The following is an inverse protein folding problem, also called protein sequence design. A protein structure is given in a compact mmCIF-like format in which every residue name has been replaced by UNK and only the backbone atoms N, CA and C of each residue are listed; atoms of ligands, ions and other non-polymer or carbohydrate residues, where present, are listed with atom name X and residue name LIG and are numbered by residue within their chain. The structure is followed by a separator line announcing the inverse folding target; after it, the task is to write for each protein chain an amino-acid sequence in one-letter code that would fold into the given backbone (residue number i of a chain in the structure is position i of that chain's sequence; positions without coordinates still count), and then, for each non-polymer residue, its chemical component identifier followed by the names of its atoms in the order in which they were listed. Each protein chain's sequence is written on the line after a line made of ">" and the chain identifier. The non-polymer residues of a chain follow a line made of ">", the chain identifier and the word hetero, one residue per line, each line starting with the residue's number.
data_IF_313303260958
#
_entry.id   IF_313303260958
#
_cell.length_a   1.000
_cell.length_b   1.000
_cell.length_c   1.000
_cell.angle_alpha   90.00
_cell.angle_beta   90.00
_cell.angle_gamma   90.00
#
_symmetry.space_group_name_H-M   'P 1'
#
loop_
_entity.id
_entity.type
_entity.pdbx_description
1 polymer ?
#
# COMPACT_ATOMS: atom_id res chain seq x y z
N UNK A 1 1.27 -4.02 41.79
CA UNK A 1 0.92 -3.37 40.98
C UNK A 1 1.82 -2.58 39.55
N UNK A 2 2.94 -1.69 40.38
CA UNK A 2 3.74 -0.97 39.18
C UNK A 2 4.26 -1.71 38.60
N UNK A 3 4.58 -3.12 38.60
CA UNK A 3 5.55 -3.89 37.06
C UNK A 3 4.43 -4.29 36.25
N UNK A 4 2.77 -4.05 36.86
CA UNK A 4 1.75 -4.29 35.72
C UNK A 4 1.60 -3.19 35.00
N UNK A 5 1.97 -2.23 35.36
CA UNK A 5 1.65 -0.92 34.66
C UNK A 5 2.72 -0.69 33.81
N UNK A 6 3.96 -0.99 33.91
CA UNK A 6 5.05 -1.09 33.71
C UNK A 6 5.16 -1.85 31.92
N UNK A 7 4.42 -3.41 33.00
CA UNK A 7 4.80 -4.56 31.52
C UNK A 7 3.94 -3.97 30.64
N UNK A 8 2.59 -3.62 31.39
CA UNK A 8 1.42 -2.61 30.04
C UNK A 8 1.64 -1.46 29.68
N UNK A 9 3.16 -0.74 29.72
CA UNK A 9 2.84 0.45 28.62
C UNK A 9 3.26 0.23 27.62
N UNK A 10 4.04 -0.34 27.10
CA UNK A 10 4.30 -0.55 25.60
C UNK A 10 3.41 -1.00 24.86
N UNK A 11 2.22 -2.11 25.61
CA UNK A 11 1.02 -1.98 24.69
C UNK A 11 0.11 -1.14 24.53
N UNK A 12 -0.10 0.01 25.57
CA UNK A 12 -0.99 0.62 25.69
C UNK A 12 -0.38 1.59 24.39
N UNK A 13 1.35 1.84 24.18
CA UNK A 13 1.25 2.71 23.51
C UNK A 13 1.35 1.96 21.91
N UNK A 14 1.50 0.47 21.65
CA UNK A 14 1.15 -0.11 20.33
C UNK A 14 -1.00 0.16 20.45
N UNK A 15 -1.42 0.39 21.28
CA UNK A 15 -2.59 0.60 20.89
C UNK A 15 -2.77 1.81 20.18
N UNK A 16 -2.11 2.82 20.70
CA UNK A 16 -2.27 3.91 20.41
C UNK A 16 -1.92 4.86 19.12
N UNK A 17 -0.44 3.84 18.66
CA UNK A 17 -0.27 3.97 17.34
C UNK A 17 -0.84 3.28 16.24
N UNK A 18 -1.68 2.03 16.80
CA UNK A 18 -2.93 1.30 15.36
C UNK A 18 -3.91 2.14 15.77
N UNK A 19 -4.28 2.90 16.44
CA UNK A 19 -5.51 4.24 16.40
C UNK A 19 -5.46 5.17 15.65
N UNK A 20 -3.68 5.48 14.90
CA UNK A 20 -3.62 6.75 13.41
C UNK A 20 -4.81 6.14 12.20
N UNK A 21 -5.24 7.54 12.19
CA UNK A 21 -6.50 7.03 10.37
C UNK A 21 -5.85 7.91 9.76
N UNK A 22 -4.85 8.65 9.72
CA UNK A 22 -3.70 9.48 8.41
C UNK A 22 -2.47 8.58 8.31
N UNK A 23 -2.02 7.20 8.53
CA UNK A 23 -0.86 6.59 8.69
C UNK A 23 -1.22 4.98 8.19
N UNK A 24 -0.93 4.09 7.42
CA UNK A 24 -1.13 2.77 7.12
C UNK A 24 -0.38 2.05 8.17
N UNK A 25 -1.17 1.02 8.84
CA UNK A 25 -1.29 0.47 10.20
C UNK A 25 -0.72 -0.69 9.82
N UNK A 26 -1.48 -1.49 8.40
CA UNK A 26 -0.97 -2.87 8.56
C UNK A 26 0.69 -2.50 8.04
N UNK A 27 1.54 -2.04 7.71
CA UNK A 27 2.92 -1.87 8.09
C UNK A 27 2.70 -2.07 9.04
N UNK A 28 3.23 -1.40 10.19
CA UNK A 28 3.55 -0.94 11.34
C UNK A 28 3.13 -2.65 12.23
N UNK A 29 2.42 -3.21 11.85
CA UNK A 29 1.91 -4.48 12.77
C UNK A 29 3.21 -5.38 12.99
N UNK A 30 4.07 -6.29 11.66
CA UNK A 30 5.00 -6.75 12.36
C UNK A 30 6.46 -6.48 12.93
N UNK A 31 6.79 -4.65 12.65
CA UNK A 31 7.73 -4.40 13.37
C UNK A 31 7.16 -4.12 14.93
N UNK A 32 5.88 -3.89 15.23
CA UNK A 32 5.26 -3.49 16.51
C UNK A 32 5.07 -4.84 17.07
N UNK A 33 5.10 -5.86 16.81
CA UNK A 33 4.84 -7.56 17.15
C UNK A 33 6.18 -7.89 17.36
N UNK A 34 7.68 -7.98 16.80
CA UNK A 34 8.96 -8.10 17.41
C UNK A 34 8.89 -6.83 18.18
N UNK A 35 8.80 -5.36 18.62
CA UNK A 35 9.21 -5.15 19.74
C UNK A 35 8.39 -5.52 20.75
N UNK A 36 7.24 -5.66 20.57
CA UNK A 36 6.51 -6.55 21.94
C UNK A 36 6.73 -8.09 22.47
N UNK A 37 6.86 -8.75 21.45
CA UNK A 37 8.20 -10.09 21.96
C UNK A 37 9.42 -9.76 22.56
N UNK A 38 9.81 -8.45 22.36
CA UNK A 38 11.63 -8.27 22.88
C UNK A 38 11.14 -7.75 24.21
N UNK A 39 10.01 -7.42 24.18
CA UNK A 39 9.48 -6.46 25.78
C UNK A 39 8.84 -7.87 26.34
N UNK A 40 8.29 -8.69 26.13
CA UNK A 40 8.05 -9.77 27.04
C UNK A 40 8.46 -10.86 27.07
N UNK A 41 10.17 -11.05 26.97
CA UNK A 41 11.05 -11.55 27.42
C UNK A 41 11.37 -11.86 28.80
N UNK A 42 11.49 -12.93 29.44
CA UNK A 42 11.27 -12.89 31.19
C UNK A 42 13.08 -11.94 31.36
N UNK A 43 12.89 -11.86 32.50
CA UNK A 43 14.01 -10.66 33.03
C UNK A 43 14.15 -11.24 34.33
N UNK A 44 15.44 -11.35 34.75
CA UNK A 44 15.69 -11.95 36.59
C UNK A 44 14.95 -11.17 37.59
N UNK A 45 14.49 -10.10 36.76
CA UNK A 45 14.16 -9.19 38.15
C UNK A 45 12.71 -9.57 38.26
N UNK A 46 11.97 -10.18 37.36
CA UNK A 46 10.74 -10.11 36.88
C UNK A 46 9.53 -10.97 38.30
N UNK A 47 8.74 -11.01 38.95
CA UNK A 47 7.98 -11.67 39.43
C UNK A 47 7.61 -12.80 38.68
N UNK A 48 7.39 -14.00 39.84
CA UNK A 48 6.82 -15.03 38.81
C UNK A 48 5.41 -14.91 38.33
N UNK A 49 4.84 -13.86 38.68
CA UNK A 49 3.51 -13.87 38.18
C UNK A 49 3.75 -12.89 37.13
N UNK A 50 4.66 -11.84 37.00
CA UNK A 50 4.91 -10.83 35.92
C UNK A 50 5.81 -11.83 34.78
N UNK A 51 6.53 -13.04 35.15
CA UNK A 51 7.00 -13.72 34.25
C UNK A 51 6.02 -14.68 33.54
N UNK A 52 4.94 -15.03 34.28
CA UNK A 52 3.96 -16.03 33.78
C UNK A 52 3.08 -15.34 32.60
N UNK A 53 2.71 -14.08 33.09
CA UNK A 53 2.01 -12.93 32.24
C UNK A 53 2.84 -12.94 30.69
N UNK A 54 3.96 -12.53 30.82
CA UNK A 54 4.98 -12.43 30.00
C UNK A 54 4.93 -13.38 28.97
N UNK A 55 4.88 -15.11 29.30
CA UNK A 55 4.88 -16.07 28.87
C UNK A 55 3.76 -16.22 28.17
N UNK A 56 2.74 -16.19 28.64
CA UNK A 56 1.30 -16.59 28.05
C UNK A 56 1.19 -14.83 27.12
N UNK A 57 1.29 -14.38 27.32
CA UNK A 57 0.61 -13.06 26.36
C UNK A 57 2.15 -13.15 24.94
N UNK A 58 3.39 -13.67 25.17
CA UNK A 58 4.17 -13.75 24.13
C UNK A 58 3.98 -15.38 23.28
N UNK A 59 3.38 -16.08 23.62
CA UNK A 59 2.59 -17.31 23.55
C UNK A 59 1.61 -16.55 22.41
N UNK A 60 1.02 -15.95 22.74
CA UNK A 60 -0.63 -16.01 22.11
C UNK A 60 0.14 -14.45 20.86
N UNK A 61 0.74 -13.68 20.84
CA UNK A 61 1.30 -12.73 20.25
C UNK A 61 2.00 -13.35 18.91
N UNK A 62 2.85 -14.45 19.14
CA UNK A 62 3.52 -15.06 18.52
C UNK A 62 2.50 -16.22 17.42
N UNK A 63 1.96 -16.81 17.82
CA UNK A 63 0.58 -17.68 17.11
C UNK A 63 -0.56 -16.83 16.37
N UNK A 64 -0.49 -15.59 16.72
CA UNK A 64 -2.02 -14.44 16.40
C UNK A 64 -1.18 -14.52 14.81
N UNK A 65 -0.51 -14.07 14.07
CA UNK A 65 -0.09 -13.94 12.69
C UNK A 65 0.49 -14.55 12.11
N UNK A 66 0.77 -16.18 12.25
CA UNK A 66 1.57 -16.89 11.79
C UNK A 66 0.93 -17.24 10.10
N UNK A 67 -0.24 -17.13 10.29
CA UNK A 67 -0.39 -17.40 8.65
C UNK A 67 -0.47 -16.28 7.65
N UNK A 68 -0.27 -15.03 8.19
CA UNK A 68 -0.26 -13.90 7.57
C UNK A 68 1.22 -13.22 7.56
N UNK A 69 2.10 -13.26 8.35
CA UNK A 69 3.11 -12.92 8.47
C UNK A 69 3.92 -12.33 7.26
N UNK A 70 3.71 -13.32 6.17
CA UNK A 70 4.30 -12.63 4.48
C UNK A 70 3.87 -11.57 4.33
N UNK A 71 2.24 -11.88 4.39
CA UNK A 71 1.90 -10.06 3.89
C UNK A 71 1.97 -8.56 4.83
N UNK A 72 2.21 -9.07 6.17
CA UNK A 72 2.66 -8.54 7.31
C UNK A 72 4.19 -7.52 6.62
N UNK A 73 5.27 -8.58 6.39
CA UNK A 73 6.78 -8.19 6.31
C UNK A 73 6.37 -7.65 4.95
N UNK A 74 5.88 -7.46 3.97
CA UNK A 74 5.83 -7.22 2.57
C UNK A 74 5.25 -5.79 2.35
N UNK A 75 4.16 -5.80 3.56
CA UNK A 75 3.64 -4.63 4.33
C UNK A 75 4.76 -3.62 4.56
N UNK A 76 5.11 -3.85 5.72
CA UNK A 76 6.81 -3.32 6.52
C UNK A 76 7.71 -3.24 5.46
N UNK A 77 7.63 -3.55 3.98
CA UNK A 77 9.17 -3.74 3.18
C UNK A 77 8.27 -2.28 2.39
N UNK A 78 7.24 -2.67 1.97
CA UNK A 78 6.52 -1.57 1.18
C UNK A 78 6.61 0.02 1.90
N UNK A 79 7.03 -0.02 2.84
CA UNK A 79 6.48 1.38 3.86
C UNK A 79 7.31 1.71 3.89
N UNK A 80 8.72 2.81 3.78
CA UNK A 80 9.76 3.53 3.28
C UNK A 80 10.12 3.80 5.33
N UNK A 81 9.75 4.06 6.22
CA UNK A 81 9.78 4.07 7.43
C UNK A 81 10.56 2.68 7.93
N UNK A 82 9.89 1.23 7.53
CA UNK A 82 10.24 0.11 8.00
C UNK A 82 11.00 -0.81 7.06
N UNK A 83 11.47 -0.06 5.77
CA UNK A 83 11.83 -1.14 4.64
C UNK A 83 12.93 -1.82 4.62
N UNK A 84 14.00 -1.47 6.10
CA UNK A 84 15.19 -2.04 6.55
C UNK A 84 14.83 -3.37 7.18
N UNK A 85 13.94 -3.58 7.38
CA UNK A 85 13.16 -4.68 8.18
C UNK A 85 14.42 -4.76 9.20
N UNK A 86 14.32 -4.28 10.29
CA UNK A 86 15.60 -4.12 11.54
C UNK A 86 15.46 -5.10 12.30
N UNK A 87 13.98 -6.01 12.53
CA UNK A 87 13.76 -7.49 13.51
C UNK A 87 13.78 -8.41 13.07
N UNK A 88 13.94 -8.49 11.26
CA UNK A 88 13.99 -9.82 10.44
C UNK A 88 15.63 -9.91 10.43
N UNK A 89 16.48 -11.63 10.84
CA UNK A 89 17.59 -11.84 10.16
C UNK A 89 17.82 -11.23 8.97
N UNK A 90 19.18 -11.52 8.31
CA UNK A 90 19.63 -11.17 7.17
C UNK A 90 18.62 -12.04 6.13
N UNK A 91 18.71 -13.57 6.07
CA UNK A 91 18.55 -14.24 5.14
C UNK A 91 16.87 -14.13 5.33
N UNK A 92 16.24 -13.30 6.05
CA UNK A 92 14.86 -13.63 6.17
C UNK A 92 14.30 -12.23 5.27
N UNK A 93 15.10 -11.18 5.58
CA UNK A 93 14.87 -9.68 4.89
C UNK A 93 14.96 -10.03 3.18
N UNK A 94 16.20 -10.92 2.92
CA UNK A 94 16.35 -10.97 1.63
C UNK A 94 15.20 -12.04 1.33
N UNK A 95 14.52 -12.46 1.59
CA UNK A 95 13.46 -13.84 1.03
C UNK A 95 11.95 -12.53 1.13
N UNK A 96 11.85 -11.85 1.71
CA UNK A 96 10.68 -10.80 2.00
C UNK A 96 10.86 -9.78 0.67
N UNK A 97 11.97 -9.30 0.68
CA UNK A 97 12.42 -8.87 -1.11
C UNK A 97 12.10 -9.63 -2.18
N UNK A 98 12.65 -10.89 -2.01
CA UNK A 98 12.21 -11.62 -2.81
C UNK A 98 10.77 -12.03 -3.50
N UNK A 99 9.78 -11.96 -2.30
CA UNK A 99 8.54 -12.38 -2.39
C UNK A 99 8.31 -11.52 -3.21
N UNK A 100 8.77 -9.76 -2.74
CA UNK A 100 7.93 -8.94 -3.35
C UNK A 100 8.37 -8.59 -4.42
N UNK A 101 9.53 -8.72 -5.03
CA UNK A 101 9.78 -9.06 -6.63
C UNK A 101 8.88 -9.59 -7.15
N UNK A 102 8.14 -11.02 -6.96
CA UNK A 102 7.55 -12.18 -7.45
C UNK A 102 6.21 -11.14 -7.31
N UNK A 103 5.86 -10.77 -6.72
CA UNK A 103 4.19 -9.98 -6.08
C UNK A 103 4.60 -8.84 -7.21
N UNK A 104 5.17 -7.98 -7.51
CA UNK A 104 5.64 -6.98 -8.36
C UNK A 104 5.10 -7.51 -9.65
N UNK A 105 5.88 -8.64 -9.81
CA UNK A 105 6.07 -9.05 -11.42
C UNK A 105 4.29 -9.60 -11.83
N UNK A 106 3.90 -9.97 -10.60
CA UNK A 106 2.43 -10.79 -11.32
C UNK A 106 1.46 -9.74 -11.08
N UNK A 107 1.75 -8.65 -10.03
CA UNK A 107 1.01 -7.18 -10.47
C UNK A 107 0.78 -6.52 -11.51
N UNK A 108 2.19 -6.55 -12.53
CA UNK A 108 2.46 -5.97 -13.46
C UNK A 108 2.18 -6.39 -14.51
N UNK A 109 2.01 -7.99 -14.23
CA UNK A 109 1.28 -8.84 -15.92
C UNK A 109 -0.01 -8.59 -15.72
N UNK A 110 -0.59 -8.77 -14.96
CA UNK A 110 -2.41 -8.14 -14.44
C UNK A 110 -2.76 -7.13 -15.06
N UNK A 111 -2.19 -6.39 -14.52
CA UNK A 111 -2.19 -4.65 -15.09
C UNK A 111 -2.30 -4.79 -17.32
N UNK A 112 -1.42 -5.61 -16.95
CA UNK A 112 -0.85 -5.65 -18.91
C UNK A 112 -2.31 -6.51 -19.69
N UNK A 113 -2.63 -6.99 -18.56
CA UNK A 113 -3.67 -7.96 -19.77
C UNK A 113 -4.72 -7.40 -19.75
N UNK A 114 -5.65 -6.24 -18.08
CA UNK A 114 -6.82 -5.63 -18.42
C UNK A 114 -6.20 -4.42 -19.20
N UNK A 115 -5.61 -4.27 -19.49
CA UNK A 115 -5.78 -2.91 -20.24
C UNK A 115 -5.58 -3.40 -22.04
N UNK A 116 -5.56 -4.92 -22.47
CA UNK A 116 -6.06 -5.22 -23.69
C UNK A 116 -7.92 -5.51 -23.95
N UNK A 117 -8.39 -6.00 -22.97
CA UNK A 117 -10.05 -6.04 -22.96
C UNK A 117 -10.55 -4.79 -23.03
N UNK A 118 -10.10 -3.41 -23.11
CA UNK A 118 -11.08 -2.09 -23.34
C UNK A 118 -10.56 -1.28 -24.46
N UNK A 119 -9.42 -1.84 -24.96
CA UNK A 119 -9.52 -1.54 -26.37
C UNK A 119 -10.04 -2.30 -27.52
N UNK A 120 -10.44 -3.25 -27.46
CA UNK A 120 -12.21 -3.85 -28.55
C UNK A 120 -13.13 -3.79 -28.77
N UNK A 121 -13.69 -2.97 -27.44
CA UNK A 121 -14.86 -2.17 -27.14
C UNK A 121 -15.16 -0.89 -27.91
N UNK A 122 -14.53 -0.16 -28.89
CA UNK A 122 -14.66 0.97 -29.43
C UNK A 122 -14.66 0.99 -30.35
N UNK A 123 -15.60 -0.25 -31.45
CA UNK A 123 -15.65 -0.46 -33.25
C UNK A 123 -17.18 0.76 -33.19
N UNK A 124 -16.97 1.64 -33.15
CA UNK A 124 -18.49 2.47 -33.67
C UNK A 124 -18.35 2.58 -35.33
N UNK A 125 -19.40 1.86 -36.14
CA UNK A 125 -20.09 1.66 -37.32
C UNK A 125 -19.88 2.95 -37.85
N UNK A 126 -19.16 3.16 -38.61
CA UNK A 126 -19.47 4.27 -39.72
C UNK A 126 -20.62 3.66 -41.09
N UNK A 127 -21.12 4.57 -40.90
CA UNK A 127 -22.48 4.54 -41.89
C UNK A 127 -21.73 5.07 -43.01
N UNK A 128 -21.90 4.00 -44.17
CA UNK A 128 -21.36 4.73 -45.64
C UNK A 128 -22.76 5.73 -46.04
N UNK A 129 -22.33 6.77 -46.61
CA UNK A 129 -22.99 7.41 -47.66
C UNK A 129 -22.35 9.03 -48.30
N UNK A 130 -22.39 8.74 -49.68
CA UNK A 130 -22.33 9.63 -50.61
C UNK A 130 -20.71 10.29 -51.09
N UNK A 131 -20.12 10.47 -52.40
CA UNK A 131 -19.60 10.97 -53.06
C UNK A 131 -19.74 11.91 -53.53
N UNK A 132 -18.72 13.01 -53.33
CA UNK A 132 -18.26 14.05 -54.24
C UNK A 132 -16.83 14.51 -54.54
N UNK A 133 -16.40 13.93 -55.85
CA UNK A 133 -14.90 14.59 -56.53
C UNK A 133 -15.20 16.04 -56.67
N UNK A 134 -13.90 16.37 -56.09
CA UNK A 134 -13.31 17.60 -56.76
C UNK A 134 -11.80 17.75 -56.23
N UNK A 135 -10.78 17.47 -56.89
CA UNK A 135 -9.47 18.09 -57.54
C UNK A 135 -8.53 19.01 -56.60
N UNK A 136 -7.51 18.64 -56.35
CA UNK A 136 -6.27 19.41 -56.50
C UNK A 136 -5.31 19.14 -54.95
N UNK A 137 -3.91 18.82 -55.33
CA UNK A 137 -2.96 18.58 -54.04
C UNK A 137 -2.25 20.24 -53.56
N UNK A 138 -2.75 19.48 -52.24
CA UNK A 138 -2.20 20.64 -51.33
C UNK A 138 -0.95 19.71 -50.56
N UNK A 139 0.51 19.92 -50.95
CA UNK A 139 1.39 18.79 -50.19
C UNK A 139 1.51 20.29 -48.67
N UNK A 140 1.27 19.99 -47.91
CA UNK A 140 1.38 20.65 -46.99
C UNK A 140 3.39 19.99 -46.39
N UNK A 141 3.91 20.82 -45.94
CA UNK A 141 5.59 19.84 -45.93
C UNK A 141 5.40 19.32 -44.79
N UNK A 142 5.68 17.42 -44.64
CA UNK A 142 5.74 16.94 -43.49
C UNK A 142 6.40 17.84 -42.24
N UNK A 143 5.89 17.36 -41.28
CA UNK A 143 5.66 17.87 -40.11
C UNK A 143 7.12 16.76 -39.43
N UNK A 144 8.24 18.16 -38.43
CA UNK A 144 9.59 17.57 -39.14
C UNK A 144 9.46 16.44 -38.13
N UNK A 145 8.74 16.36 -36.45
CA UNK A 145 8.71 15.32 -36.30
C UNK A 145 8.55 13.87 -36.92
N UNK A 146 7.85 13.64 -37.77
CA UNK A 146 7.78 12.51 -39.03
C UNK A 146 9.03 12.65 -39.52
N UNK A 147 9.51 12.98 -40.24
CA UNK A 147 11.12 13.15 -40.62
C UNK A 147 11.90 12.60 -40.08
N UNK A 148 12.32 13.03 -38.79
CA UNK A 148 13.37 12.63 -37.79
C UNK A 148 12.49 11.13 -37.60
N UNK A 149 11.71 10.43 -37.55
CA UNK A 149 11.15 9.07 -37.31
C UNK A 149 11.36 7.93 -38.46
N UNK A 150 10.92 8.85 -39.88
CA UNK A 150 11.27 8.27 -40.67
C UNK A 150 12.90 8.00 -41.00
N UNK A 151 13.47 8.71 -40.90
CA UNK A 151 15.21 9.05 -40.91
C UNK A 151 15.91 7.77 -39.58
N UNK A 152 15.59 7.77 -38.79
CA UNK A 152 16.43 7.48 -37.55
C UNK A 152 15.38 6.55 -36.44
N UNK A 153 13.78 5.92 -36.63
CA UNK A 153 13.52 5.84 -36.09
C UNK A 153 13.45 3.80 -35.88
N UNK A 154 13.98 2.99 -36.92
CA UNK A 154 14.21 1.92 -36.31
C UNK A 154 15.65 1.48 -35.88
N UNK A 155 16.49 2.67 -35.62
CA UNK A 155 17.90 2.33 -35.22
C UNK A 155 17.95 3.10 -34.20
N UNK A 156 17.40 4.01 -33.53
CA UNK A 156 17.43 4.25 -32.41
C UNK A 156 15.99 4.44 -31.42
N UNK A 157 14.97 4.00 -31.90
CA UNK A 157 13.83 3.79 -31.22
C UNK A 157 13.52 2.23 -30.55
N UNK A 158 14.70 1.57 -30.55
CA UNK A 158 14.69 0.55 -30.09
C UNK A 158 14.94 0.01 -28.39
N UNK A 159 13.89 1.14 -27.90
CA UNK A 159 13.86 0.91 -26.48
C UNK A 159 13.33 -0.96 -26.59
N UNK A 160 14.68 -1.48 -26.19
CA UNK A 160 14.29 -2.75 -25.49
C UNK A 160 13.04 -2.94 -24.53
N UNK A 161 12.34 -3.29 -25.07
CA UNK A 161 11.23 -3.62 -23.98
C UNK A 161 11.57 -4.74 -22.71
N UNK A 162 12.02 -4.46 -22.03
CA UNK A 162 12.53 -4.93 -20.89
C UNK A 162 11.02 -5.58 -20.25
N UNK A 163 11.72 -7.11 -20.31
CA UNK A 163 10.75 -8.22 -19.22
C UNK A 163 10.31 -7.42 -18.77
N UNK A 164 8.86 -7.52 -18.31
CA UNK A 164 8.49 -7.56 -17.00
C UNK A 164 8.93 -7.56 -15.84
N UNK A 165 9.19 -8.84 -15.76
CA UNK A 165 10.36 -9.21 -14.40
C UNK A 165 11.57 -8.29 -14.25
N UNK A 166 12.33 -8.16 -15.37
CA UNK A 166 13.26 -7.00 -14.93
C UNK A 166 13.05 -5.62 -14.70
N UNK A 167 11.73 -4.91 -15.54
CA UNK A 167 11.14 -4.43 -14.60
C UNK A 167 10.89 -4.08 -13.34
N UNK A 168 10.16 -4.92 -12.85
CA UNK A 168 9.87 -5.01 -11.20
C UNK A 168 10.89 -5.00 -10.42
N UNK A 169 12.30 -5.90 -10.62
CA UNK A 169 13.26 -6.10 -10.11
C UNK A 169 14.04 -5.13 -10.11
N UNK A 170 14.26 -3.90 -11.11
CA UNK A 170 14.86 -2.39 -11.45
C UNK A 170 13.98 -1.73 -10.30
N UNK A 171 12.71 -1.42 -10.09
CA UNK A 171 12.17 -0.48 -9.13
C UNK A 171 11.98 -1.30 -8.04
N UNK A 172 12.46 -2.63 -7.23
CA UNK A 172 12.87 -2.37 -5.73
C UNK A 172 14.16 -2.47 -6.15
N UNK A 173 14.96 -2.22 -6.82
CA UNK A 173 16.68 -2.44 -6.38
C UNK A 173 16.36 -0.53 -6.45
N UNK A 174 15.77 0.04 -6.99
CA UNK A 174 15.23 1.61 -7.12
C UNK A 174 15.18 1.89 -5.62
N UNK A 175 14.19 1.34 -5.25
CA UNK A 175 13.39 1.37 -4.20
C UNK A 175 14.66 1.08 -2.92
N UNK A 176 15.25 0.10 -2.92
CA UNK A 176 15.99 -0.19 -1.76
C UNK A 176 17.22 0.73 -1.79
N UNK A 177 17.32 1.24 -2.66
CA UNK A 177 18.72 2.69 -2.90
C UNK A 177 18.38 4.06 -2.19
N UNK A 178 16.76 4.03 -1.68
CA UNK A 178 16.58 5.07 -1.39
C UNK A 178 16.65 5.49 -0.27
N UNK A 179 16.63 6.55 0.81
CA UNK A 179 16.85 6.75 2.30
C UNK A 179 15.47 6.13 3.16
N UNK A 180 15.62 5.67 3.84
CA UNK A 180 14.06 5.46 4.40
C UNK A 180 13.56 6.57 5.22
N UNK A 181 12.34 6.62 5.43
CA UNK A 181 12.04 8.06 5.91
C UNK A 181 12.11 8.07 7.59
N UNK A 182 11.28 9.38 8.14
CA UNK A 182 11.59 9.19 9.24
C UNK A 182 10.02 9.18 10.05
N UNK A 183 10.00 8.53 11.26
CA UNK A 183 8.88 7.69 11.58
C UNK A 183 7.57 8.58 11.79
N UNK A 184 8.36 10.11 11.87
CA UNK A 184 6.81 10.81 11.80
C UNK A 184 6.18 11.57 10.58
N UNK A 185 7.03 10.54 9.05
CA UNK A 185 6.57 11.14 7.52
C UNK A 185 5.63 10.37 7.80
N UNK A 186 4.60 10.51 6.81
CA UNK A 186 3.75 9.69 6.24
C UNK A 186 3.85 9.41 4.44
N UNK A 187 4.18 7.50 5.07
CA UNK A 187 4.48 6.90 3.50
C UNK A 187 3.65 6.79 2.51
N UNK A 188 2.43 7.15 2.95
CA UNK A 188 1.46 7.28 1.62
C UNK A 188 1.88 8.80 0.70
N UNK A 189 2.00 9.74 1.12
CA UNK A 189 2.34 11.07 0.67
C UNK A 189 3.68 10.80 -0.25
N UNK A 190 5.01 9.84 0.37
CA UNK A 190 5.79 9.84 -0.45
C UNK A 190 5.83 8.95 -1.41
N UNK A 191 5.06 7.77 -1.64
CA UNK A 191 4.42 7.12 -2.75
C UNK A 191 3.76 8.05 -3.56
N UNK A 192 2.89 8.76 -3.23
CA UNK A 192 2.03 9.40 -4.27
C UNK A 192 3.28 10.30 -5.07
N UNK A 193 4.56 10.81 -4.22
CA UNK A 193 5.68 11.71 -5.13
C UNK A 193 6.46 10.91 -6.22
N UNK A 194 6.23 9.27 -5.79
CA UNK A 194 6.99 8.25 -6.74
C UNK A 194 6.25 7.71 -7.62
N UNK A 195 5.29 7.64 -7.86
CA UNK A 195 4.35 7.19 -8.81
C UNK A 195 4.52 6.99 -10.44
N UNK A 196 5.31 8.25 -10.34
CA UNK A 196 6.01 8.18 -12.10
C UNK A 196 7.48 7.49 -11.88
N UNK A 197 8.19 7.12 -11.16
CA UNK A 197 9.83 6.93 -11.06
C UNK A 197 9.05 5.12 -11.12
N UNK A 198 8.34 4.89 -10.02
CA UNK A 198 8.49 3.64 -9.12
C UNK A 198 6.71 3.02 -9.60
N UNK A 199 5.84 2.97 -10.70
CA UNK A 199 4.92 2.80 -11.09
C UNK A 199 4.63 1.18 -10.34
N UNK A 200 4.92 0.43 -10.96
CA UNK A 200 4.36 -1.38 -10.36
C UNK A 200 4.47 -1.04 -8.94
N UNK A 201 5.46 -0.78 -8.17
CA UNK A 201 5.60 -0.83 -6.82
C UNK A 201 4.87 -0.08 -6.30
N UNK A 202 4.51 1.39 -6.41
CA UNK A 202 3.60 2.34 -5.67
C UNK A 202 1.74 1.43 -6.04
N UNK A 203 1.69 1.05 -7.07
CA UNK A 203 0.66 -0.17 -7.49
C UNK A 203 0.34 -1.01 -6.57
N UNK A 204 1.67 -1.77 -6.42
CA UNK A 204 1.78 -2.76 -5.42
C UNK A 204 1.50 -1.98 -3.63
N UNK A 205 2.19 -1.04 -3.46
CA UNK A 205 2.17 -0.23 -2.18
C UNK A 205 0.34 0.31 -1.86
N UNK A 206 0.00 0.66 -2.71
CA UNK A 206 -1.53 1.12 -2.68
C UNK A 206 -2.49 -0.01 -1.95
N UNK A 207 -2.22 -0.65 -3.14
CA UNK A 207 -2.62 -1.94 -2.03
C UNK A 207 -2.58 -2.86 -1.16
N UNK A 208 -0.86 -2.79 -0.52
CA UNK A 208 -1.50 -3.16 0.76
C UNK A 208 -0.76 -2.15 2.09
N UNK A 209 -1.42 -0.57 1.59
CA UNK A 209 -0.83 0.49 2.47
C UNK A 209 -2.02 0.58 3.13
N UNK A 210 -3.05 0.16 1.95
CA UNK A 210 -4.84 0.64 2.47
C UNK A 210 -4.97 0.12 3.02
N UNK A 211 -4.74 -1.22 3.38
CA UNK A 211 -4.99 -2.16 4.52
C UNK A 211 -5.48 -1.51 5.61
N UNK A 212 -6.43 -1.36 6.63
CA UNK A 212 -6.34 -1.52 7.91
C UNK A 212 -6.00 -2.07 8.86
N UNK A 213 -5.05 -2.01 9.29
CA UNK A 213 -4.40 -3.40 10.55
C UNK A 213 -5.16 -3.46 12.03
N UNK A 214 -6.01 -2.81 12.01
CA UNK A 214 -7.18 -2.31 12.87
C UNK A 214 -9.04 -2.37 12.73
N UNK A 215 -9.54 -2.53 13.25
CA UNK A 215 -11.43 -2.28 13.51
C UNK A 215 -11.24 -0.62 13.40
N UNK A 216 -10.42 -0.05 14.39
CA UNK A 216 -11.00 1.28 15.35
C UNK A 216 -11.40 2.64 14.31
N UNK A 217 -10.76 2.83 13.20
CA UNK A 217 -11.45 3.57 12.24
C UNK A 217 -12.99 3.10 12.11
N UNK A 218 -13.04 2.16 11.77
CA UNK A 218 -14.67 1.74 11.49
C UNK A 218 -15.48 2.01 12.82
N UNK A 219 -14.47 1.56 13.75
CA UNK A 219 -15.85 1.75 15.17
C UNK A 219 -16.13 3.25 15.77
N UNK A 220 -14.96 4.17 14.78
CA UNK A 220 -15.30 5.40 15.63
C UNK A 220 -16.36 6.10 14.52
N UNK A 221 -16.32 5.38 13.15
CA UNK A 221 -17.56 5.74 12.23
C UNK A 221 -18.97 5.64 12.60
N UNK A 222 -19.03 4.06 13.52
CA UNK A 222 -20.37 4.15 14.44
C UNK A 222 -20.22 4.61 15.62
N UNK A 223 -19.38 4.89 16.29
CA UNK A 223 -19.75 5.75 17.36
C UNK A 223 -20.34 7.37 17.03
N UNK A 224 -19.54 7.64 15.74
CA UNK A 224 -20.06 9.15 15.22
C UNK A 224 -21.65 8.93 14.84
N UNK A 225 -22.45 7.51 14.10
CA UNK A 225 -23.47 7.23 13.82
C UNK A 225 -24.73 7.18 14.98
N UNK A 226 -23.75 6.62 16.22
CA UNK A 226 -24.72 6.31 17.73
C UNK A 226 -24.63 8.28 17.95
N UNK A 227 -23.89 9.08 18.04
CA UNK A 227 -24.28 10.53 18.37
C UNK A 227 -24.92 10.62 17.78
N UNK A 228 -25.48 10.82 16.17
CA UNK A 228 -26.24 11.07 15.16
C UNK A 228 -27.68 10.66 15.45
N UNK A 229 -27.76 9.23 15.36
CA UNK A 229 -29.06 8.64 16.02
C UNK A 229 -29.41 8.73 17.26
N UNK A 230 -29.95 9.64 17.45
CA UNK A 230 -30.30 9.59 19.20
C UNK A 230 -31.80 9.53 19.34
N UNK A 231 -32.45 9.30 20.48
CA UNK A 231 -33.81 9.23 20.95
C UNK A 231 -34.30 10.00 20.54
N UNK A 232 -34.11 11.33 20.22
CA UNK A 232 -34.74 12.34 19.64
C UNK A 232 -34.37 12.79 18.19
N UNK A 233 -33.82 11.76 17.80
CA UNK A 233 -33.62 12.12 16.00
C UNK A 233 -33.66 10.50 15.44
N UNK A 234 -34.12 9.44 16.44
CA UNK A 234 -34.54 8.57 15.68
C UNK A 234 -35.40 8.05 14.67
N UNK A 235 -35.82 9.12 14.07
CA UNK A 235 -37.42 9.09 12.68
C UNK A 235 -35.98 9.42 11.86
N UNK A 236 -34.77 9.87 11.56
CA UNK A 236 -33.96 9.86 10.28
C UNK A 236 -33.95 8.71 9.41
N UNK A 237 -33.91 9.07 8.37
CA UNK A 237 -33.50 7.65 7.21
C UNK A 237 -32.42 7.36 7.47
N UNK A 238 -32.19 6.08 6.70
CA UNK A 238 -30.41 5.66 6.61
C UNK A 238 -29.85 6.67 5.73
N UNK A 239 -29.87 7.25 4.85
CA UNK A 239 -29.73 8.12 3.80
C UNK A 239 -29.32 9.96 4.46
N UNK A 240 -29.93 10.16 5.06
CA UNK A 240 -29.87 11.12 5.97
C UNK A 240 -28.60 10.93 6.77
N UNK A 241 -28.59 9.85 7.77
CA UNK A 241 -27.53 9.40 8.66
C UNK A 241 -26.36 9.36 8.27
N UNK A 242 -26.02 8.85 6.66
CA UNK A 242 -25.18 8.30 5.59
C UNK A 242 -24.48 9.88 5.48
N UNK A 243 -25.19 10.82 5.09
CA UNK A 243 -25.17 12.56 4.33
C UNK A 243 -23.87 12.82 5.50
N UNK A 244 -24.96 12.72 7.25
CA UNK A 244 -24.36 13.71 8.27
C UNK A 244 -23.25 12.96 8.89
N UNK A 245 -22.73 11.30 8.68
CA UNK A 245 -21.72 10.96 9.20
C UNK A 245 -20.51 11.39 8.16
N UNK A 246 -20.68 11.42 6.57
CA UNK A 246 -19.94 11.85 5.46
C UNK A 246 -19.60 13.53 6.19
N UNK A 247 -20.25 14.04 6.42
CA UNK A 247 -20.05 15.92 6.37
C UNK A 247 -19.17 15.87 7.79
N UNK A 248 -19.79 15.11 9.05
CA UNK A 248 -19.36 15.31 10.46
C UNK A 248 -17.21 15.04 10.34
N UNK A 249 -17.37 13.95 9.25
CA UNK A 249 -15.85 13.95 9.27
C UNK A 249 -14.91 14.22 7.96
N UNK A 250 -15.49 15.12 7.18
CA UNK A 250 -14.80 15.63 5.79
C UNK A 250 -14.64 17.38 6.33
N UNK A 251 -15.83 17.51 7.34
CA UNK A 251 -15.51 19.24 7.67
C UNK A 251 -14.59 19.81 9.13
#
# INVERSE_FOLDING_TARGET
>A
MDDIVQLMGPVKMATTVMCEEDQPTLSVIAPLQAKLLKHLQPCEDDSTLVAEIKRVMASDLSTRYRGTQDALNIASALDLRFKELPYLEKEDREQVYTKLVFEAEVSHQMQAMGNQEEDEGSSSTKLSGFNEETTAPNESPPCKKKALDALFGDSFTQRERKSTSETARAEVLRYRAKDALPLTENAMKWWRSQEKELPVLSTLAKRYLCIPGTSVPAERVFSTAGDIVNAQRSVLQPDHVDQLIFLKRNL
#
